data_IF_396580157331
#
_entry.id   IF_396580157331
#
_cell.length_a   1.000
_cell.length_b   1.000
_cell.length_c   1.000
_cell.angle_alpha   90.00
_cell.angle_beta   90.00
_cell.angle_gamma   90.00
#
_symmetry.space_group_name_H-M   'P 1'
#
loop_
_entity.id
_entity.type
_entity.pdbx_description
1 polymer ?
#
# COMPACT_ATOMS: atom_id res chain seq x y z
N UNK A 1 -6.42 -12.80 -29.34
CA UNK A 1 -6.42 -11.75 -28.29
C UNK A 1 -7.56 -11.88 -27.18
N UNK A 2 -8.83 -12.34 -27.56
CA UNK A 2 -9.89 -12.98 -26.97
C UNK A 2 -9.43 -14.34 -25.98
N UNK A 3 -9.19 -15.04 -27.02
CA UNK A 3 -8.52 -15.86 -26.05
C UNK A 3 -7.78 -15.90 -24.74
N UNK A 4 -6.83 -15.02 -25.46
CA UNK A 4 -5.75 -14.55 -24.31
C UNK A 4 -6.41 -13.99 -23.09
N UNK A 5 -7.33 -12.87 -23.39
CA UNK A 5 -7.87 -12.41 -22.24
C UNK A 5 -9.19 -13.20 -21.24
N UNK A 6 -9.64 -13.90 -22.29
CA UNK A 6 -10.57 -15.26 -20.53
C UNK A 6 -9.43 -16.63 -20.57
N UNK A 7 -8.26 -16.53 -20.72
CA UNK A 7 -7.28 -17.41 -20.15
C UNK A 7 -6.77 -16.69 -18.99
N UNK A 8 -6.69 -15.17 -19.46
CA UNK A 8 -5.64 -14.90 -18.15
C UNK A 8 -7.03 -14.54 -17.14
N UNK A 9 -7.94 -13.94 -17.35
CA UNK A 9 -8.98 -14.06 -16.61
C UNK A 9 -9.43 -15.28 -15.82
N UNK A 10 -9.44 -16.29 -16.31
CA UNK A 10 -9.71 -17.18 -15.45
C UNK A 10 -8.37 -18.04 -15.11
N UNK A 11 -7.27 -17.83 -15.17
CA UNK A 11 -6.13 -18.02 -14.36
C UNK A 11 -5.98 -16.87 -12.58
N UNK A 12 -6.72 -15.63 -13.21
CA UNK A 12 -6.87 -14.54 -11.99
C UNK A 12 -7.59 -15.27 -10.90
N UNK A 13 -9.19 -15.45 -11.71
CA UNK A 13 -10.01 -16.26 -10.81
C UNK A 13 -9.29 -17.58 -10.12
N UNK A 14 -9.02 -18.43 -10.76
CA UNK A 14 -8.34 -19.72 -10.12
C UNK A 14 -7.56 -19.28 -8.94
N UNK A 15 -6.49 -17.71 -9.18
CA UNK A 15 -5.52 -17.96 -8.29
C UNK A 15 -6.43 -17.34 -6.88
N UNK A 16 -7.22 -16.24 -7.05
CA UNK A 16 -8.49 -15.91 -6.27
C UNK A 16 -9.24 -17.01 -5.46
N UNK A 17 -10.09 -17.96 -5.88
CA UNK A 17 -10.64 -18.68 -5.74
C UNK A 17 -9.28 -20.00 -4.55
N UNK A 18 -8.35 -20.48 -5.34
CA UNK A 18 -7.24 -20.74 -3.99
C UNK A 18 -7.06 -19.95 -3.15
N UNK A 19 -6.40 -18.79 -3.11
CA UNK A 19 -6.88 -17.62 -1.92
C UNK A 19 -7.60 -17.68 -0.77
N UNK A 20 -8.91 -17.91 -1.32
CA UNK A 20 -10.13 -17.82 -0.57
C UNK A 20 -10.11 -19.63 0.24
N UNK A 21 -9.74 -20.35 -0.57
CA UNK A 21 -9.98 -22.09 -0.21
C UNK A 21 -8.77 -22.15 0.77
N UNK A 22 -7.51 -21.46 0.93
CA UNK A 22 -6.50 -21.20 2.32
C UNK A 22 -7.05 -20.51 3.09
N UNK A 23 -7.27 -18.96 2.91
CA UNK A 23 -8.04 -18.22 4.25
C UNK A 23 -8.70 -18.94 4.98
N UNK A 24 -9.81 -20.05 4.05
CA UNK A 24 -10.73 -20.61 4.85
C UNK A 24 -10.53 -21.47 6.04
N UNK A 25 -9.22 -21.87 6.29
CA UNK A 25 -8.08 -23.06 6.74
C UNK A 25 -7.52 -22.00 7.60
N UNK A 26 -7.73 -20.48 7.60
CA UNK A 26 -6.50 -20.16 8.82
C UNK A 26 -7.70 -19.50 10.21
N UNK A 27 -7.09 -19.94 11.00
CA UNK A 27 -7.05 -19.48 12.91
C UNK A 27 -6.76 -17.88 12.21
N UNK A 28 -7.96 -17.01 13.63
CA UNK A 28 -7.47 -16.02 13.62
C UNK A 28 -6.58 -15.48 14.46
N UNK A 29 -6.43 -16.29 15.35
CA UNK A 29 -4.88 -15.97 16.24
C UNK A 29 -4.05 -16.79 15.95
N UNK A 30 -3.24 -16.74 14.48
CA UNK A 30 -2.33 -17.28 13.44
C UNK A 30 -0.88 -17.33 14.10
N UNK A 31 -0.51 -16.72 15.39
CA UNK A 31 0.57 -16.29 16.84
C UNK A 31 1.57 -15.29 16.02
N UNK A 32 1.17 -14.82 15.23
CA UNK A 32 1.98 -13.36 14.65
C UNK A 32 0.84 -12.32 16.01
N UNK A 33 2.37 -11.79 16.60
CA UNK A 33 1.72 -10.61 17.93
C UNK A 33 1.25 -9.43 17.18
N UNK A 34 1.29 -9.08 16.05
CA UNK A 34 0.94 -7.66 15.06
C UNK A 34 -1.24 -8.17 15.27
N UNK A 35 -0.89 -9.53 14.72
CA UNK A 35 -2.71 -9.56 14.53
C UNK A 35 -3.35 -10.08 15.47
N UNK A 36 -2.78 -10.65 16.54
CA UNK A 36 -3.59 -10.52 17.79
C UNK A 36 -3.96 -9.17 18.05
N UNK A 37 -3.44 -8.12 18.18
CA UNK A 37 -3.21 -7.02 18.10
C UNK A 37 -4.29 -5.79 17.55
N UNK A 38 -4.24 -6.68 16.24
CA UNK A 38 -5.13 -5.93 15.49
C UNK A 38 -6.54 -6.70 16.05
N UNK A 39 -7.23 -7.79 16.47
CA UNK A 39 -8.00 -8.25 17.05
C UNK A 39 -8.09 -7.67 18.09
N UNK A 40 -7.72 -7.73 19.24
CA UNK A 40 -7.93 -6.62 20.46
C UNK A 40 -8.67 -5.06 19.88
N UNK A 41 -8.07 -4.65 19.30
CA UNK A 41 -8.89 -3.06 18.55
C UNK A 41 -10.15 -3.24 17.94
N UNK A 42 -10.07 -4.45 17.43
CA UNK A 42 -11.69 -5.06 16.64
C UNK A 42 -12.21 -5.34 17.57
N UNK A 43 -12.08 -6.07 18.79
CA UNK A 43 -12.84 -6.17 19.76
C UNK A 43 -13.43 -4.61 20.89
N UNK A 44 -12.62 -3.63 21.00
CA UNK A 44 -12.48 -2.44 21.43
C UNK A 44 -13.67 -1.76 20.53
N UNK A 45 -13.33 -1.47 19.21
CA UNK A 45 -14.29 -1.09 18.46
C UNK A 45 -15.79 -2.15 18.34
N UNK A 46 -15.81 -3.42 18.66
CA UNK A 46 -17.33 -3.53 19.02
C UNK A 46 -17.78 -3.01 20.21
N UNK A 47 -17.21 -3.35 20.72
CA UNK A 47 -17.83 -3.32 22.37
C UNK A 47 -17.88 -1.40 22.56
N UNK A 48 -16.85 -0.77 22.45
CA UNK A 48 -17.20 0.69 22.57
C UNK A 48 -17.60 1.48 21.52
N UNK A 49 -17.71 1.07 20.51
CA UNK A 49 -17.66 2.05 19.23
C UNK A 49 -16.71 2.67 19.01
N UNK A 50 -16.81 4.32 18.32
CA UNK A 50 -15.52 5.22 18.04
C UNK A 50 -15.44 4.98 19.54
N UNK A 51 -15.49 5.02 20.97
CA UNK A 51 -14.35 4.74 22.11
C UNK A 51 -13.25 3.79 21.90
N UNK A 52 -13.21 2.92 20.88
CA UNK A 52 -12.24 2.35 20.76
C UNK A 52 -11.18 2.86 19.75
N UNK A 53 -11.18 3.84 20.06
CA UNK A 53 -10.13 4.71 19.67
C UNK A 53 -9.38 4.74 20.77
N UNK A 54 -9.67 4.69 21.83
CA UNK A 54 -8.94 4.73 23.04
C UNK A 54 -8.47 3.42 23.46
N UNK A 55 -6.88 2.65 23.57
CA UNK A 55 -6.24 1.24 23.16
C UNK A 55 -5.78 1.14 24.63
N UNK A 56 -5.88 2.12 25.91
CA UNK A 56 -5.74 1.62 27.14
C UNK A 56 -5.50 0.35 27.38
N UNK A 57 -4.65 -0.40 28.12
CA UNK A 57 -4.47 -2.04 28.55
C UNK A 57 -5.95 -1.94 29.57
N UNK A 58 -6.17 -0.96 30.91
CA UNK A 58 -7.08 -0.59 31.63
C UNK A 58 -8.85 -0.64 31.21
N UNK A 59 -8.41 -0.82 29.54
CA UNK A 59 -10.20 -1.14 29.13
C UNK A 59 -10.14 -2.59 28.76
N UNK A 60 -9.32 -3.60 29.37
CA UNK A 60 -9.31 -5.08 28.92
C UNK A 60 -10.04 -6.04 30.04
N UNK A 61 -10.90 -5.39 30.73
CA UNK A 61 -11.52 -5.43 32.16
C UNK A 61 -12.16 -7.07 32.00
N UNK A 62 -12.63 -6.85 30.35
CA UNK A 62 -13.41 -8.60 30.34
C UNK A 62 -12.14 -9.70 30.00
N UNK A 63 -10.75 -9.12 29.94
CA UNK A 63 -9.85 -10.06 29.95
C UNK A 63 -10.09 -10.84 28.41
N UNK A 64 -10.61 -9.98 27.78
CA UNK A 64 -10.68 -10.33 26.32
C UNK A 64 -8.69 -10.87 25.33
N UNK A 65 -8.07 -9.79 25.38
CA UNK A 65 -6.68 -10.27 25.10
C UNK A 65 -5.84 -10.84 25.82
N UNK A 66 -6.10 -10.51 27.29
CA UNK A 66 -5.62 -11.84 27.69
C UNK A 66 -5.60 -13.62 27.34
N UNK A 67 -7.17 -13.42 26.89
CA UNK A 67 -7.31 -14.64 26.67
C UNK A 67 -6.76 -15.11 25.02
N UNK A 68 -6.84 -14.03 24.19
CA UNK A 68 -5.81 -14.26 22.98
C UNK A 68 -4.50 -14.38 22.89
N UNK A 69 -3.92 -13.66 24.16
CA UNK A 69 -2.37 -14.32 24.45
C UNK A 69 -2.12 -15.47 25.17
N UNK A 70 -3.44 -16.54 25.99
CA UNK A 70 -3.21 -17.15 25.94
C UNK A 70 -3.50 -18.41 24.77
N UNK A 71 -4.43 -18.35 24.02
CA UNK A 71 -4.00 -19.03 22.62
C UNK A 71 -3.03 -19.25 22.09
N UNK A 72 -2.12 -17.77 21.29
CA UNK A 72 -0.67 -17.97 20.92
C UNK A 72 0.23 -19.18 21.82
N UNK A 73 -0.18 -19.15 23.17
CA UNK A 73 1.33 -19.65 24.13
C UNK A 73 2.02 -17.98 24.45
N UNK A 74 1.56 -16.72 24.68
CA UNK A 74 2.68 -15.83 24.82
C UNK A 74 3.13 -16.10 26.63
N UNK A 75 4.23 -16.00 26.54
CA UNK A 75 4.87 -16.58 27.63
C UNK A 75 4.58 -15.49 29.15
N UNK A 76 4.04 -13.86 28.49
CA UNK A 76 3.73 -12.82 29.50
C UNK A 76 2.37 -12.54 29.92
N UNK A 77 1.50 -13.92 29.07
CA UNK A 77 0.26 -12.92 29.21
C UNK A 77 -0.05 -12.22 30.18
N UNK A 78 -0.15 -12.05 31.62
CA UNK A 78 -0.59 -11.90 32.83
C UNK A 78 -0.30 -10.66 33.01
N UNK A 79 1.09 -9.50 32.44
CA UNK A 79 1.72 -8.92 32.74
C UNK A 79 1.55 -7.58 31.51
N UNK A 80 0.30 -7.18 31.70
CA UNK A 80 -0.02 -5.84 30.66
C UNK A 80 1.06 -5.00 30.47
N UNK A 81 2.48 -4.75 31.00
CA UNK A 81 2.91 -4.44 30.86
C UNK A 81 4.22 -4.53 29.47
N UNK A 82 3.93 -5.80 29.58
CA UNK A 82 5.12 -6.51 28.85
C UNK A 82 4.10 -6.99 27.43
N UNK A 83 2.83 -6.87 27.72
CA UNK A 83 2.04 -7.02 26.80
C UNK A 83 2.58 -6.67 24.85
N UNK A 84 2.64 -7.69 24.07
CA UNK A 84 2.92 -7.30 22.33
C UNK A 84 2.45 -6.12 21.96
N UNK A 85 2.97 -5.40 21.13
CA UNK A 85 2.47 -3.71 20.65
C UNK A 85 2.05 -2.99 21.67
N UNK A 86 2.47 -2.95 22.73
CA UNK A 86 2.06 -1.84 23.72
C UNK A 86 3.23 -1.05 24.26
N UNK A 87 2.92 0.05 24.25
CA UNK A 87 3.80 0.59 25.07
C UNK A 87 3.62 1.84 25.90
N UNK A 88 4.23 2.07 27.11
CA UNK A 88 4.10 2.91 28.31
C UNK A 88 3.87 3.97 27.50
N UNK A 89 3.03 5.21 27.82
CA UNK A 89 3.14 6.62 27.94
C UNK A 89 3.20 7.21 28.67
N UNK A 90 3.79 8.26 28.77
CA UNK A 90 4.59 9.58 29.43
C UNK A 90 2.95 9.72 30.62
N UNK A 91 1.67 9.85 30.30
CA UNK A 91 0.57 9.79 31.29
C UNK A 91 0.38 8.89 31.84
N UNK A 92 1.01 8.15 31.91
CA UNK A 92 1.22 6.40 32.80
C UNK A 92 0.06 5.76 31.94
N UNK A 93 -0.16 5.52 30.94
CA UNK A 93 -1.28 4.46 30.22
C UNK A 93 -0.22 3.58 29.49
N UNK A 94 -0.86 2.15 29.35
CA UNK A 94 -0.19 1.33 28.68
C UNK A 94 -1.13 1.59 26.96
N UNK A 95 -0.51 1.47 25.71
CA UNK A 95 -1.60 1.98 24.88
C UNK A 95 -0.91 0.54 23.71
N UNK A 96 -1.87 0.49 22.49
CA UNK A 96 -1.36 0.05 21.55
C UNK A 96 -0.17 0.97 20.62
N UNK A 97 -0.13 0.36 20.02
CA UNK A 97 1.34 0.94 18.93
C UNK A 97 0.61 1.52 17.65
N UNK A 98 -0.48 0.26 17.00
CA UNK A 98 -1.12 0.41 15.66
C UNK A 98 -1.76 1.51 15.50
N UNK A 99 -2.26 2.07 13.99
CA UNK A 99 -3.47 3.05 13.69
C UNK A 99 -4.58 1.95 13.84
N UNK A 100 -5.59 2.93 13.99
CA UNK A 100 -7.05 2.17 14.26
C UNK A 100 -7.46 1.26 13.44
N UNK A 101 -7.04 1.57 11.94
CA UNK A 101 -8.05 1.59 11.03
C UNK A 101 -8.26 0.07 10.56
N UNK A 102 -6.86 -0.93 10.74
CA UNK A 102 -7.43 -2.06 10.59
C UNK A 102 -8.17 -2.84 11.80
N UNK A 103 -7.89 -2.65 12.97
CA UNK A 103 -9.13 -2.98 14.07
C UNK A 103 -10.29 -2.73 13.42
N UNK A 104 -10.59 -0.99 13.13
CA UNK A 104 -12.08 -0.66 13.16
C UNK A 104 -12.48 -1.39 11.58
N UNK A 105 -11.68 -2.07 10.71
CA UNK A 105 -12.15 -2.84 9.41
C UNK A 105 -12.56 -4.26 10.05
N UNK A 106 -11.37 -4.85 10.73
CA UNK A 106 -11.88 -6.22 11.52
C UNK A 106 -13.19 -6.14 11.87
N UNK A 107 -13.50 -5.19 12.69
CA UNK A 107 -14.60 -4.74 13.44
C UNK A 107 -15.78 -4.62 13.02
N UNK A 108 -16.08 -4.39 11.67
CA UNK A 108 -17.45 -4.66 10.74
C UNK A 108 -17.93 -5.95 10.90
N UNK A 109 -17.22 -7.11 10.84
CA UNK A 109 -17.27 -8.49 10.92
C UNK A 109 -17.15 -9.04 12.46
N UNK A 110 -18.19 -10.31 12.15
CA UNK A 110 -18.55 -10.94 13.73
C UNK A 110 -16.99 -11.52 14.28
N UNK A 111 -17.29 -11.38 15.70
CA UNK A 111 -15.90 -11.74 16.12
C UNK A 111 -16.12 -13.39 15.95
N UNK A 112 -14.37 -13.74 15.76
CA UNK A 112 -13.87 -14.85 15.05
C UNK A 112 -14.34 -15.47 14.17
N UNK A 113 -15.03 -14.77 13.29
CA UNK A 113 -14.79 -14.85 11.63
C UNK A 113 -14.38 -13.26 10.94
N UNK A 114 -13.49 -12.83 11.50
CA UNK A 114 -13.27 -11.16 11.23
C UNK A 114 -12.19 -10.96 9.74
N UNK A 115 -10.98 -12.10 10.14
CA UNK A 115 -9.96 -12.11 9.17
C UNK A 115 -10.08 -12.47 7.67
N UNK A 116 -10.99 -13.62 7.72
CA UNK A 116 -11.36 -14.01 6.14
C UNK A 116 -12.24 -13.07 5.20
N UNK A 117 -13.52 -12.75 5.54
CA UNK A 117 -13.64 -11.26 4.80
C UNK A 117 -13.29 -10.33 4.81
N UNK A 118 -12.20 -9.94 5.56
CA UNK A 118 -11.65 -8.61 5.52
C UNK A 118 -10.59 -8.87 4.15
N UNK A 119 -9.59 -10.41 4.49
CA UNK A 119 -8.76 -10.44 3.29
C UNK A 119 -9.56 -10.80 1.96
N UNK A 120 -10.93 -11.41 1.73
CA UNK A 120 -11.87 -11.22 0.63
C UNK A 120 -12.02 -10.15 -0.08
N UNK A 121 -12.71 -9.13 0.97
CA UNK A 121 -13.27 -8.19 0.29
C UNK A 121 -11.31 -7.01 -0.03
N UNK A 122 -10.59 -7.28 0.51
CA UNK A 122 -9.71 -6.79 -0.49
C UNK A 122 -9.22 -7.48 -1.65
N UNK A 123 -8.95 -8.66 -1.42
CA UNK A 123 -8.72 -9.41 -2.39
C UNK A 123 -9.61 -9.79 -4.10
N UNK A 124 -10.60 -8.88 -3.90
CA UNK A 124 -11.31 -8.96 -4.70
C UNK A 124 -11.49 -7.57 -5.42
N UNK A 125 -11.38 -6.35 -4.45
CA UNK A 125 -10.83 -5.14 -5.31
C UNK A 125 -9.76 -5.67 -5.86
N UNK A 126 -8.66 -6.10 -5.75
CA UNK A 126 -7.97 -5.97 -6.38
C UNK A 126 -7.87 -7.16 -7.70
N UNK A 127 -8.58 -8.42 -7.75
CA UNK A 127 -8.52 -8.99 -9.00
C UNK A 127 -9.70 -8.09 -9.57
N UNK A 128 -10.82 -7.33 -9.00
CA UNK A 128 -11.08 -6.59 -9.92
C UNK A 128 -10.73 -5.56 -10.96
N UNK A 129 -9.56 -4.91 -10.06
CA UNK A 129 -8.93 -4.69 -11.09
C UNK A 129 -7.65 -4.81 -11.87
N UNK A 130 -7.24 -6.27 -11.44
CA UNK A 130 -6.48 -7.16 -12.25
C UNK A 130 -7.42 -7.00 -13.61
N UNK A 131 -8.84 -7.74 -13.46
CA UNK A 131 -9.46 -8.33 -14.43
C UNK A 131 -9.88 -7.20 -15.56
N UNK A 132 -9.75 -5.71 -15.09
CA UNK A 132 -10.10 -4.30 -15.42
C UNK A 132 -8.74 -4.05 -16.53
N UNK A 133 -7.61 -4.56 -16.03
CA UNK A 133 -6.47 -4.26 -16.85
C UNK A 133 -6.78 -5.40 -17.89
N UNK A 134 -6.74 -6.28 -17.49
CA UNK A 134 -6.82 -7.60 -18.86
C UNK A 134 -7.74 -6.88 -19.56
N UNK A 135 -8.89 -6.29 -19.32
CA UNK A 135 -10.17 -5.87 -20.34
C UNK A 135 -9.45 -4.72 -21.35
N UNK A 136 -8.95 -3.91 -20.43
CA UNK A 136 -8.31 -2.65 -21.27
C UNK A 136 -7.52 -3.11 -22.37
N UNK A 137 -6.34 -3.76 -21.96
CA UNK A 137 -5.53 -4.28 -23.37
C UNK A 137 -5.71 -4.44 -24.04
N UNK A 138 -5.35 -3.56 -25.28
CA UNK A 138 -5.47 -3.40 -26.75
C UNK A 138 -4.84 -4.59 -27.47
N UNK A 139 -3.70 -5.29 -27.21
CA UNK A 139 -2.45 -5.88 -28.54
C UNK A 139 -2.49 -7.28 -26.92
N UNK A 140 -2.23 -8.20 -27.77
CA UNK A 140 -1.58 -9.26 -27.46
C UNK A 140 -0.33 -9.45 -26.51
N UNK A 141 0.74 -8.54 -26.72
CA UNK A 141 1.68 -8.16 -25.18
C UNK A 141 1.25 -7.60 -24.12
N UNK A 142 0.30 -6.54 -24.35
CA UNK A 142 -0.51 -5.86 -23.65
C UNK A 142 -1.21 -6.58 -22.61
N UNK A 143 -2.41 -7.87 -23.05
CA UNK A 143 -2.96 -8.68 -22.77
C UNK A 143 -2.01 -9.44 -21.86
N UNK A 144 -0.82 -10.36 -22.36
CA UNK A 144 -0.46 -10.81 -21.51
C UNK A 144 0.32 -10.38 -20.59
N UNK A 145 0.73 -8.88 -20.49
CA UNK A 145 1.58 -8.07 -19.54
C UNK A 145 0.45 -7.87 -18.37
N UNK A 146 -0.69 -7.71 -18.85
CA UNK A 146 -1.65 -7.33 -17.43
C UNK A 146 -2.25 -8.31 -16.91
N UNK A 147 -2.16 -9.64 -17.91
CA UNK A 147 -2.50 -11.01 -16.91
C UNK A 147 -1.30 -11.23 -16.09
N UNK A 148 -0.72 -11.20 -16.13
CA UNK A 148 0.80 -11.90 -15.21
C UNK A 148 0.35 -10.72 -14.17
N UNK A 149 0.82 -9.93 -14.54
CA UNK A 149 0.38 -8.82 -13.65
C UNK A 149 -0.40 -9.39 -12.82
N UNK A 150 -1.74 -8.73 -13.37
CA UNK A 150 -3.08 -9.38 -12.50
C UNK A 150 -2.66 -10.50 -11.74
N UNK A 151 -2.73 -11.58 -12.22
CA UNK A 151 -2.06 -13.14 -11.43
C UNK A 151 -0.97 -13.08 -10.16
N UNK A 152 0.04 -12.14 -10.77
CA UNK A 152 0.75 -11.97 -9.41
C UNK A 152 0.40 -11.04 -8.25
N UNK A 153 -0.55 -10.09 -9.00
CA UNK A 153 -1.08 -8.80 -7.74
C UNK A 153 -1.91 -9.79 -7.04
N UNK A 154 -3.04 -10.69 -7.19
CA UNK A 154 -3.87 -11.68 -6.30
C UNK A 154 -3.03 -12.56 -5.68
N UNK A 155 -2.28 -13.03 -6.01
CA UNK A 155 -1.53 -14.24 -5.32
C UNK A 155 -0.43 -13.23 -3.94
N UNK A 156 -0.09 -12.59 -4.77
CA UNK A 156 0.33 -11.00 -3.30
C UNK A 156 -0.30 -11.11 -2.20
N UNK A 157 -1.91 -11.02 -2.83
CA UNK A 157 -3.05 -11.03 -1.51
C UNK A 157 -2.75 -11.94 -0.44
N UNK A 158 -2.43 -12.97 -0.07
CA UNK A 158 -1.91 -13.67 1.13
C UNK A 158 -0.41 -14.44 1.34
N UNK A 159 0.16 -14.25 0.34
CA UNK A 159 1.17 -14.42 0.56
C UNK A 159 2.50 -13.31 0.80
N UNK A 160 3.11 -12.48 1.08
CA UNK A 160 3.94 -11.93 2.34
C UNK A 160 2.56 -11.15 3.17
N UNK A 161 1.38 -10.72 2.90
CA UNK A 161 0.46 -10.25 3.31
C UNK A 161 -0.26 -10.93 4.38
N UNK A 162 0.32 -12.72 4.54
CA UNK A 162 -0.45 -12.82 5.88
C UNK A 162 0.55 -13.26 6.94
N UNK A 163 1.61 -11.89 6.60
CA UNK A 163 2.47 -11.64 8.01
C UNK A 163 1.54 -10.40 8.88
N UNK A 164 0.96 -9.60 8.33
CA UNK A 164 0.53 -9.00 8.98
C UNK A 164 -0.98 -8.30 8.09
N UNK A 165 -2.18 -8.47 9.39
CA UNK A 165 -3.88 -8.03 8.47
C UNK A 165 -3.76 -6.56 7.77
N UNK A 166 -2.74 -5.83 7.99
CA UNK A 166 -2.72 -4.45 8.34
C UNK A 166 -2.47 -5.04 6.12
N UNK A 167 -1.97 -5.16 5.62
CA UNK A 167 -1.50 -5.51 4.55
C UNK A 167 -2.34 -5.39 3.80
N UNK A 168 -3.69 -6.34 3.55
CA UNK A 168 -4.47 -6.35 2.97
C UNK A 168 -5.24 -5.49 2.33
N UNK A 169 -5.71 -4.36 3.08
CA UNK A 169 -6.51 -3.38 2.81
C UNK A 169 -5.74 -1.98 2.74
N UNK A 170 -4.29 -2.40 2.60
CA UNK A 170 -3.32 -1.44 2.30
C UNK A 170 -2.98 -1.98 1.11
N UNK A 171 -3.52 -3.15 0.37
CA UNK A 171 -2.30 -3.39 -0.50
C UNK A 171 -3.68 -3.42 -1.79
N UNK A 172 -5.08 -2.99 -1.82
CA UNK A 172 -6.23 -3.20 -1.85
C UNK A 172 -6.40 -1.28 -2.34
N UNK A 173 -6.47 -0.79 -1.38
CA UNK A 173 -6.01 1.01 -1.56
C UNK A 173 -4.75 1.23 -2.55
N UNK A 174 -3.98 0.60 -2.72
CA UNK A 174 -2.77 0.87 -3.60
C UNK A 174 -3.22 0.50 -5.27
N UNK A 175 -3.73 -0.16 -4.87
CA UNK A 175 -4.05 -0.80 -6.32
C UNK A 175 -5.35 0.40 -6.75
N UNK A 176 -6.20 0.46 -6.11
CA UNK A 176 -7.30 1.87 -6.56
C UNK A 176 -6.45 2.97 -6.53
N UNK A 177 -5.63 3.54 -6.11
CA UNK A 177 -4.81 4.70 -5.88
C UNK A 177 -4.12 4.64 -6.86
N UNK A 178 -3.49 3.31 -7.41
CA UNK A 178 -2.21 3.32 -8.96
C UNK A 178 -3.57 3.60 -9.74
N UNK A 179 -4.70 2.76 -10.12
CA UNK A 179 -5.67 3.17 -11.36
C UNK A 179 -5.82 4.33 -11.42
N UNK A 180 -6.34 5.18 -10.11
CA UNK A 180 -6.82 6.70 -10.23
C UNK A 180 -5.78 7.86 -10.54
N UNK A 181 -4.48 7.25 -10.31
CA UNK A 181 -3.30 8.04 -10.27
C UNK A 181 -2.62 7.86 -11.70
N UNK A 182 -3.01 6.77 -12.64
CA UNK A 182 -2.58 6.89 -14.52
C UNK A 182 -3.89 7.50 -14.80
N UNK A 183 -5.13 7.11 -14.12
CA UNK A 183 -6.39 8.07 -14.94
C UNK A 183 -6.64 9.47 -14.70
N UNK A 184 -5.85 10.27 -13.70
CA UNK A 184 -5.83 11.57 -12.85
C UNK A 184 -4.58 12.02 -14.36
N UNK A 185 -3.16 11.07 -14.39
CA UNK A 185 -2.13 11.90 -15.39
C UNK A 185 -2.26 11.73 -17.21
N UNK A 186 -3.01 10.50 -17.14
CA UNK A 186 -2.88 10.52 -18.74
C UNK A 186 -4.29 11.09 -19.30
N UNK A 187 -5.34 11.70 -18.84
CA UNK A 187 -6.58 11.85 -19.10
C UNK A 187 -5.80 13.76 -19.50
N UNK A 188 -7.00 13.52 -20.66
CA UNK A 188 -6.85 15.49 -21.69
C UNK A 188 -6.70 16.80 -20.47
N UNK A 189 -7.53 17.04 -19.61
CA UNK A 189 -7.49 17.75 -18.37
C UNK A 189 -7.52 16.64 -17.18
N UNK A 190 -6.68 17.56 -16.25
CA UNK A 190 -6.38 17.15 -15.10
C UNK A 190 -7.48 17.21 -13.98
N UNK A 191 -7.88 16.29 -13.55
CA UNK A 191 -8.90 16.58 -12.53
C UNK A 191 -8.40 16.84 -11.02
N UNK A 192 -9.24 17.74 -10.78
CA UNK A 192 -8.81 18.03 -8.89
C UNK A 192 -9.45 16.98 -8.22
N UNK A 193 -10.54 16.99 -8.49
CA UNK A 193 -11.26 15.30 -8.03
C UNK A 193 -10.57 13.85 -7.86
N UNK A 194 -10.09 13.84 -8.69
CA UNK A 194 -8.99 12.38 -8.96
C UNK A 194 -8.10 12.65 -8.19
N UNK A 195 -7.51 13.93 -7.93
CA UNK A 195 -6.13 13.72 -7.34
C UNK A 195 -6.47 13.87 -5.94
N UNK A 196 -7.47 14.86 -5.53
CA UNK A 196 -7.94 14.29 -3.72
C UNK A 196 -8.04 12.92 -3.26
N UNK A 197 -9.24 12.41 -4.64
CA UNK A 197 -9.39 10.81 -3.95
C UNK A 197 -8.38 10.08 -3.37
N UNK A 198 -6.97 10.29 -4.66
CA UNK A 198 -6.06 9.89 -4.60
C UNK A 198 -5.16 10.23 -3.22
N UNK A 199 -5.56 11.30 -2.87
CA UNK A 199 -4.89 12.21 -1.38
C UNK A 199 -5.40 11.29 -0.58
N UNK A 200 -7.28 11.13 -0.71
CA UNK A 200 -7.66 10.69 0.41
C UNK A 200 -7.50 9.61 0.98
N UNK A 201 -7.50 8.29 -0.44
CA UNK A 201 -7.01 7.03 -0.08
C UNK A 201 -5.52 6.62 0.63
N UNK A 202 -4.47 7.39 -0.30
CA UNK A 202 -3.23 7.01 0.41
C UNK A 202 -3.51 7.87 1.87
N UNK A 203 -3.51 8.85 2.59
CA UNK A 203 -4.30 8.59 3.96
C UNK A 203 -4.77 7.79 4.74
N UNK A 204 -6.08 7.61 4.23
CA UNK A 204 -6.96 6.72 4.91
C UNK A 204 -5.88 5.45 4.71
N UNK A 205 -4.80 5.05 4.33
CA UNK A 205 -3.82 3.97 4.32
C UNK A 205 -3.49 3.70 5.38
N UNK A 206 -2.87 5.22 6.07
CA UNK A 206 -2.43 5.30 7.06
C UNK A 206 -3.00 5.05 8.13
N UNK A 207 -4.23 4.98 8.28
CA UNK A 207 -5.31 4.44 9.46
C UNK A 207 -4.63 2.65 9.13
N UNK A 208 -4.48 1.71 8.47
CA UNK A 208 -3.87 0.50 8.10
C UNK A 208 -2.57 0.27 8.62
N UNK A 209 -1.57 1.04 9.20
CA UNK A 209 -0.21 1.35 8.73
C UNK A 209 0.77 2.65 8.75
N UNK A 210 1.48 3.27 10.05
CA UNK A 210 1.91 4.56 9.99
C UNK A 210 2.54 4.95 8.19
N UNK A 211 3.53 3.58 8.54
CA UNK A 211 4.62 3.87 7.40
C UNK A 211 3.86 4.11 5.89
N UNK A 212 2.59 3.66 5.88
CA UNK A 212 2.16 4.68 4.51
C UNK A 212 1.76 6.27 4.34
N UNK A 213 2.53 6.92 5.48
CA UNK A 213 2.11 8.10 5.14
C UNK A 213 3.80 8.82 4.41
N UNK A 214 4.80 7.77 3.75
CA UNK A 214 5.14 7.66 2.92
C UNK A 214 4.90 7.47 1.58
N UNK A 215 3.84 6.73 1.18
CA UNK A 215 2.80 6.39 0.12
C UNK A 215 2.80 8.20 -0.57
N UNK A 216 2.68 9.33 0.27
CA UNK A 216 2.15 10.38 -0.18
C UNK A 216 3.30 11.10 -1.14
N UNK A 217 4.54 10.99 -0.66
CA UNK A 217 5.91 11.52 -0.61
C UNK A 217 5.53 11.94 -2.22
N UNK A 218 5.93 11.21 -3.13
CA UNK A 218 6.00 11.26 -4.69
C UNK A 218 5.43 12.16 -5.11
N UNK A 219 3.70 11.94 -4.77
CA UNK A 219 2.58 13.35 -5.09
C UNK A 219 3.37 14.85 -4.58
N UNK A 220 3.59 14.25 -3.26
CA UNK A 220 3.86 16.00 -2.70
C UNK A 220 5.21 16.54 -3.43
N UNK A 221 6.40 16.12 -3.90
CA UNK A 221 7.10 16.35 -4.58
C UNK A 221 6.64 16.54 -6.04
N UNK A 222 6.00 16.12 -6.66
CA UNK A 222 5.36 15.99 -7.90
C UNK A 222 4.78 17.56 -8.19
N UNK A 223 3.50 17.47 -7.24
CA UNK A 223 2.72 18.78 -7.29
C UNK A 223 3.42 19.74 -6.71
N UNK A 224 4.31 19.82 -6.04
CA UNK A 224 5.38 21.14 -5.27
C UNK A 224 5.93 21.45 -6.73
N UNK A 225 6.81 20.46 -7.30
CA UNK A 225 7.69 20.97 -8.58
C UNK A 225 6.91 21.23 -9.67
N UNK A 226 5.46 20.52 -9.82
CA UNK A 226 4.45 21.69 -10.92
C UNK A 226 4.33 22.84 -10.43
N UNK A 227 4.07 23.12 -9.77
CA UNK A 227 3.25 24.37 -8.72
C UNK A 227 4.55 25.18 -8.62
N UNK A 228 5.76 25.44 -8.54
CA UNK A 228 7.12 25.86 -8.48
C UNK A 228 7.61 26.30 -10.47
N UNK A 229 7.11 25.31 -10.97
CA UNK A 229 7.10 25.57 -12.53
C UNK A 229 6.39 26.14 -13.14
N UNK A 230 4.93 25.86 -12.97
CA UNK A 230 4.12 26.75 -13.71
C UNK A 230 3.35 28.08 -13.00
N UNK A 231 3.47 28.23 -11.80
CA UNK A 231 2.70 29.43 -10.98
C UNK A 231 1.74 29.58 -10.83
N UNK A 232 0.78 28.52 -11.31
CA UNK A 232 -0.58 28.55 -12.03
C UNK A 232 -2.03 28.20 -10.68
N UNK A 233 -2.52 28.89 -10.81
CA UNK A 233 -3.86 28.31 -9.61
C UNK A 233 -4.37 26.90 -9.47
N UNK A 234 -4.09 26.60 -10.97
CA UNK A 234 -4.56 25.38 -11.38
C UNK A 234 -3.98 24.47 -10.25
N UNK A 235 -2.81 24.32 -10.33
CA UNK A 235 -1.50 23.29 -9.96
C UNK A 235 -1.08 23.59 -8.36
N UNK A 236 -1.62 24.94 -7.97
CA UNK A 236 -1.78 25.74 -6.48
C UNK A 236 -3.12 24.49 -6.03
N UNK A 237 -4.02 24.50 -6.55
CA UNK A 237 -5.38 23.79 -5.96
C UNK A 237 -5.66 22.56 -5.77
N UNK A 238 -4.81 21.60 -7.16
CA UNK A 238 -4.47 20.45 -6.98
C UNK A 238 -3.60 19.83 -5.77
N UNK A 239 -2.70 20.63 -5.73
CA UNK A 239 -1.83 20.58 -4.67
C UNK A 239 -2.31 20.50 -3.54
N UNK A 240 -3.11 21.52 -3.32
CA UNK A 240 -4.02 22.00 -2.19
C UNK A 240 -5.32 20.79 -1.61
N UNK A 241 -5.99 20.38 -2.57
CA UNK A 241 -6.89 19.09 -2.72
C UNK A 241 -6.07 17.97 -2.86
N UNK A 242 -5.18 17.59 -2.61
CA UNK A 242 -4.89 16.20 -2.40
C UNK A 242 -4.08 16.26 -1.00
N UNK A 243 -3.07 17.53 -0.66
CA UNK A 243 -3.05 17.47 0.74
C UNK A 243 -4.19 17.44 2.03
N UNK A 244 -5.39 18.13 1.63
CA UNK A 244 -6.38 18.61 2.04
C UNK A 244 -6.71 17.22 2.69
N UNK A 245 -6.89 16.51 1.23
CA UNK A 245 -7.77 15.19 1.36
C UNK A 245 -7.11 14.26 1.87
N UNK A 246 -5.31 14.20 1.61
CA UNK A 246 -4.96 13.05 2.68
C UNK A 246 -4.91 13.24 4.38
N UNK A 247 -4.89 14.77 4.50
CA UNK A 247 -5.17 14.93 6.03
C UNK A 247 -6.40 14.46 6.32
N UNK A 248 -7.51 14.88 5.60
CA UNK A 248 -9.19 14.14 6.38
C UNK A 248 -8.50 12.73 6.09
N UNK A 249 -8.10 11.91 5.23
CA UNK A 249 -7.75 10.57 5.12
C UNK A 249 -7.41 9.93 6.61
N UNK A 250 -6.48 10.55 6.62
CA UNK A 250 -5.00 10.03 7.97
C UNK A 250 -6.01 10.42 9.30
N UNK A 251 -7.19 11.81 9.42
CA UNK A 251 -7.60 11.95 10.49
C UNK A 251 -8.08 10.96 11.74
N UNK A 252 -8.52 10.04 11.45
CA UNK A 252 -8.43 8.42 12.43
C UNK A 252 -7.23 8.33 13.34
N UNK A 253 -6.11 8.56 12.16
CA UNK A 253 -4.80 8.00 13.35
C UNK A 253 -4.62 8.99 14.18
N UNK A 254 -4.79 10.13 13.61
CA UNK A 254 -4.37 11.62 14.52
C UNK A 254 -4.92 12.07 15.83
N UNK A 255 -6.36 11.43 15.26
CA UNK A 255 -7.34 11.34 16.72
C UNK A 255 -6.76 10.45 17.62
N UNK A 256 -6.66 9.48 17.29
CA UNK A 256 -6.52 8.26 18.33
C UNK A 256 -4.84 8.59 19.21
N UNK A 257 -3.70 8.94 17.99
CA UNK A 257 -2.85 9.87 18.59
C UNK A 257 -2.99 10.53 19.61
N UNK A 258 -4.33 11.79 19.71
CA UNK A 258 -4.31 12.36 20.20
C UNK A 258 -4.37 12.03 21.45
N UNK A 259 -5.35 10.73 21.45
CA UNK A 259 -6.37 10.20 22.72
C UNK A 259 -5.22 9.57 23.42
N UNK A 260 -4.78 8.73 23.19
CA UNK A 260 -3.50 7.72 23.44
C UNK A 260 -2.02 8.29 23.76
N UNK A 261 -1.74 9.19 22.72
CA UNK A 261 -0.15 9.78 23.24
C UNK A 261 0.11 11.58 23.51
N UNK A 262 -1.15 11.85 23.64
CA UNK A 262 -1.78 12.97 24.29
C UNK A 262 -0.86 14.15 23.12
N UNK A 263 -1.08 13.79 22.14
CA UNK A 263 -0.81 15.23 20.82
C UNK A 263 -1.48 13.96 19.41
N UNK A 264 -2.03 14.94 18.27
CA UNK A 264 -2.08 14.34 17.21
C UNK A 264 -1.14 13.94 16.38
N UNK A 265 0.23 14.49 16.71
CA UNK A 265 2.25 14.00 16.24
C UNK A 265 2.43 13.16 17.34
N UNK A 266 2.11 13.55 18.40
CA UNK A 266 2.43 11.78 19.20
C UNK A 266 2.61 10.90 18.75
N UNK A 267 3.38 10.08 18.64
CA UNK A 267 3.57 8.27 18.26
C UNK A 267 3.07 7.51 19.48
N UNK A 268 2.64 6.57 18.94
CA UNK A 268 2.14 5.48 20.29
C UNK A 268 3.36 4.66 19.87
N UNK A 269 4.61 4.77 19.38
CA UNK A 269 4.99 3.47 18.90
C UNK A 269 6.43 3.72 20.01
N UNK A 270 7.12 2.42 20.43
CA UNK A 270 7.74 2.56 21.56
C UNK A 270 9.27 2.90 21.05
N UNK A 271 10.49 2.96 22.11
CA UNK A 271 11.59 3.42 21.42
C UNK A 271 12.05 2.05 21.28
N UNK A 272 12.03 0.94 20.86
CA UNK A 272 12.46 -0.21 19.99
C UNK A 272 12.30 -0.35 18.63
N UNK A 273 10.93 0.38 18.68
CA UNK A 273 10.14 0.63 17.44
C UNK A 273 10.86 1.86 16.06
N UNK A 274 11.09 2.99 16.99
CA UNK A 274 11.84 3.84 16.72
C UNK A 274 12.94 4.24 16.98
N UNK A 275 13.76 3.51 15.89
CA UNK A 275 15.70 3.04 15.09
C UNK A 275 15.49 4.53 14.55
N UNK A 276 16.60 4.77 14.86
CA UNK A 276 17.82 5.94 14.08
C UNK A 276 18.43 4.87 12.56
N UNK A 277 17.76 5.63 11.43
CA UNK A 277 18.09 5.40 10.50
C UNK A 277 19.86 5.00 10.52
N UNK A 278 19.89 3.39 10.05
CA UNK A 278 21.13 2.71 9.75
C UNK A 278 21.07 1.91 8.65
N UNK A 279 22.55 1.56 7.52
CA UNK A 279 22.74 0.81 6.69
C UNK A 279 22.96 -0.45 6.90
N UNK A 280 22.23 -1.49 7.33
CA UNK A 280 22.44 -2.81 7.85
C UNK A 280 22.98 -3.59 6.70
N UNK A 281 23.86 -4.09 6.38
CA UNK A 281 24.12 -4.86 5.74
C UNK A 281 23.66 -6.59 5.65
N UNK A 282 23.57 -7.05 6.85
CA UNK A 282 22.84 -7.94 7.04
C UNK A 282 20.87 -8.27 6.42
N UNK A 283 20.77 -6.83 6.72
CA UNK A 283 19.57 -6.66 6.47
C UNK A 283 19.06 -6.16 5.14
N UNK A 284 20.22 -5.86 4.29
CA UNK A 284 19.69 -5.53 2.71
C UNK A 284 20.34 -6.80 2.43
N UNK A 285 21.08 -7.82 2.83
CA UNK A 285 21.16 -8.90 2.30
C UNK A 285 20.15 -9.82 2.86
N UNK A 286 19.12 -10.05 3.37
CA UNK A 286 18.03 -10.04 3.78
C UNK A 286 17.05 -10.32 2.61
N UNK A 287 16.84 -8.57 2.62
CA UNK A 287 15.81 -8.13 1.11
C UNK A 287 16.44 -8.77 0.42
N UNK A 288 17.84 -8.62 -0.30
CA UNK A 288 17.92 -9.31 -1.57
C UNK A 288 17.71 -11.12 -2.03
N UNK A 289 17.26 -11.75 -0.93
CA UNK A 289 17.22 -12.96 -0.89
C UNK A 289 15.77 -13.25 -0.71
N UNK A 290 14.96 -12.33 -0.20
CA UNK A 290 13.66 -11.71 -0.37
C UNK A 290 12.67 -11.51 -1.93
N UNK A 291 11.78 -12.50 -2.10
CA UNK A 291 11.04 -11.87 -3.38
C UNK A 291 10.54 -10.30 -3.41
N UNK A 292 10.53 -9.47 -2.16
CA UNK A 292 10.10 -7.98 -2.24
C UNK A 292 11.44 -7.33 -3.27
N UNK A 293 12.88 -8.24 -3.34
CA UNK A 293 13.66 -7.33 -4.23
C UNK A 293 13.35 -8.10 -5.70
N UNK A 294 12.97 -9.05 -5.47
CA UNK A 294 12.11 -9.06 -7.66
C UNK A 294 11.39 -7.86 -7.30
N UNK A 295 10.00 -7.71 -6.92
CA UNK A 295 9.02 -6.49 -7.08
C UNK A 295 9.54 -5.27 -7.18
N UNK A 296 11.08 -4.94 -6.17
CA UNK A 296 11.47 -3.58 -6.27
C UNK A 296 12.27 -3.55 -7.95
N UNK A 297 13.51 -3.99 -8.00
CA UNK A 297 13.52 -4.97 -9.81
C UNK A 297 12.15 -4.36 -10.57
N UNK A 298 11.29 -5.02 -10.48
CA UNK A 298 10.25 -5.10 -11.68
C UNK A 298 9.33 -3.53 -11.36
N UNK A 299 9.43 -2.90 -10.25
CA UNK A 299 9.62 -1.97 -9.81
C UNK A 299 10.24 -0.79 -10.77
N UNK A 300 11.29 -1.16 -10.62
CA UNK A 300 12.24 0.05 -11.30
C UNK A 300 12.57 -0.05 -12.52
N UNK A 301 12.49 -1.38 -13.29
CA UNK A 301 12.68 -1.25 -14.45
C UNK A 301 11.02 -1.07 -15.04
N UNK A 302 9.84 -1.22 -14.78
CA UNK A 302 8.84 -0.55 -15.76
C UNK A 302 8.78 0.56 -15.49
N UNK A 303 8.92 1.38 -14.46
CA UNK A 303 9.14 3.28 -14.32
C UNK A 303 9.91 3.62 -15.05
N UNK A 304 11.20 3.04 -15.12
CA UNK A 304 12.52 3.53 -16.07
C UNK A 304 11.96 3.49 -17.52
N UNK A 305 11.71 2.02 -17.84
CA UNK A 305 10.59 2.10 -19.09
C UNK A 305 10.07 3.13 -19.60
N UNK A 306 9.20 3.46 -18.98
CA UNK A 306 8.11 4.55 -18.92
C UNK A 306 8.51 5.66 -18.54
N UNK A 307 9.96 6.38 -18.07
CA UNK A 307 10.35 7.48 -18.16
C UNK A 307 11.27 7.56 -19.75
N UNK A 308 11.78 6.29 -20.09
CA UNK A 308 12.67 6.33 -21.60
C UNK A 308 11.64 6.33 -22.79
N UNK A 309 10.52 5.80 -23.15
CA UNK A 309 9.44 5.58 -23.72
C UNK A 309 7.99 5.80 -23.64
N UNK A 310 7.63 6.51 -22.18
CA UNK A 310 6.21 7.39 -22.20
C UNK A 310 6.44 8.38 -22.14
N UNK A 311 5.26 9.04 -22.99
CA UNK A 311 4.84 10.24 -23.49
C UNK A 311 3.90 10.98 -22.49
N UNK A 312 4.11 12.19 -22.67
CA UNK A 312 2.80 13.31 -21.76
C UNK A 312 2.60 12.94 -20.42
N UNK A 313 1.43 12.39 -20.51
CA UNK A 313 0.61 11.89 -18.76
C UNK A 313 1.50 10.72 -18.30
N UNK A 314 1.94 9.81 -19.49
CA UNK A 314 2.57 8.56 -18.67
C UNK A 314 3.72 8.56 -18.20
N UNK A 315 4.83 9.40 -18.85
CA UNK A 315 6.23 9.87 -18.11
C UNK A 315 5.70 10.44 -16.99
N UNK A 316 4.49 11.32 -16.80
CA UNK A 316 4.28 12.08 -15.95
C UNK A 316 3.91 11.06 -14.34
N UNK A 317 3.34 9.69 -14.91
CA UNK A 317 2.82 8.76 -13.51
C UNK A 317 4.27 8.48 -13.57
N UNK A 318 5.03 7.75 -14.23
CA UNK A 318 6.64 7.44 -14.15
C UNK A 318 7.50 8.25 -12.70
N UNK A 319 7.30 9.86 -13.49
CA UNK A 319 8.00 10.52 -12.23
C UNK A 319 7.31 10.74 -10.97
N UNK A 320 6.33 10.29 -10.59
CA UNK A 320 5.45 10.68 -9.29
C UNK A 320 5.89 8.99 -8.45
N UNK A 321 5.79 7.93 -9.84
CA UNK A 321 6.20 6.59 -9.19
C UNK A 321 7.92 6.77 -8.88
N UNK A 322 8.87 7.40 -9.17
CA UNK A 322 9.94 7.48 -9.11
C UNK A 322 10.02 8.28 -7.63
N UNK A 323 9.56 9.03 -7.43
CA UNK A 323 10.16 9.76 -6.29
C UNK A 323 9.06 9.43 -4.72
N UNK A 324 7.93 8.02 -5.20
CA UNK A 324 8.12 7.63 -4.28
C UNK A 324 8.75 6.64 -3.76
N UNK A 325 9.06 5.71 -5.01
CA UNK A 325 9.98 4.77 -4.78
C UNK A 325 11.37 5.14 -4.44
N UNK A 326 11.76 6.44 -4.48
CA UNK A 326 13.53 6.93 -4.18
C UNK A 326 12.97 7.07 -2.94
N UNK A 327 12.02 7.58 -1.82
CA UNK A 327 11.55 8.10 -0.39
C UNK A 327 11.26 7.11 0.32
N UNK A 328 10.58 6.22 -0.22
CA UNK A 328 10.05 4.94 0.49
C UNK A 328 11.17 3.98 0.65
N UNK A 329 12.16 3.56 -0.84
CA UNK A 329 13.22 2.31 -0.58
C UNK A 329 14.23 3.33 0.48
N UNK A 330 14.58 4.44 0.43
CA UNK A 330 16.01 5.02 1.33
C UNK A 330 15.20 4.99 2.75
N UNK A 331 14.31 5.02 2.55
CA UNK A 331 13.52 4.71 4.01
C UNK A 331 13.26 3.54 4.53
N UNK A 332 13.08 2.15 3.81
CA UNK A 332 13.14 1.07 4.72
C UNK A 332 14.21 0.35 4.12
N UNK A 333 14.91 0.80 3.25
CA UNK A 333 16.49 -0.15 3.31
C UNK A 333 17.33 0.85 4.12
N UNK A 334 17.11 2.23 4.66
CA UNK A 334 18.22 2.60 5.80
C UNK A 334 17.12 2.01 7.18
N UNK A 335 15.71 1.17 7.27
CA UNK A 335 15.79 0.98 8.71
C UNK A 335 16.22 -0.44 8.78
N UNK A 336 16.94 -0.35 10.30
CA UNK A 336 17.66 -1.48 10.48
C UNK A 336 16.92 -2.83 10.78
N UNK A 337 15.89 -2.89 10.68
CA UNK A 337 14.78 -3.58 11.15
C UNK A 337 14.22 -4.84 9.67
N UNK A 338 14.78 -5.91 9.09
CA UNK A 338 14.25 -6.53 7.86
C UNK A 338 12.40 -6.76 8.53
N UNK A 339 11.54 -6.44 7.44
CA UNK A 339 10.43 -7.04 7.55
C UNK A 339 9.77 -7.74 6.21
N UNK A 340 9.38 -8.72 6.19
CA UNK A 340 9.31 -9.29 4.65
C UNK A 340 7.96 -8.87 4.32
N UNK A 341 7.49 -7.57 4.56
CA UNK A 341 6.13 -7.29 3.66
C UNK A 341 6.08 -5.47 3.57
N UNK A 342 7.27 -4.79 4.19
CA UNK A 342 7.65 -3.35 4.22
C UNK A 342 7.65 -2.81 2.95
N UNK A 343 7.96 -3.15 1.97
CA UNK A 343 8.44 -2.67 0.48
C UNK A 343 7.08 -3.23 -0.22
N UNK A 344 6.32 -3.98 0.15
CA UNK A 344 5.17 -4.62 -1.05
C UNK A 344 4.05 -3.38 -1.03
N UNK A 345 3.99 -2.62 -0.11
CA UNK A 345 2.62 -1.56 -0.43
C UNK A 345 3.20 -0.30 -1.54
N UNK A 346 4.59 -0.07 -1.53
CA UNK A 346 5.35 0.97 -2.19
C UNK A 346 5.41 0.31 -3.69
N UNK A 347 5.77 -0.73 -3.95
CA UNK A 347 6.13 -1.40 -4.88
C UNK A 347 4.55 -1.76 -5.78
N UNK A 348 3.58 -2.47 -5.01
CA UNK A 348 1.88 -2.18 -6.02
C UNK A 348 1.89 -1.38 -6.35
N UNK A 349 1.71 -0.39 -5.48
CA UNK A 349 1.22 1.15 -6.04
C UNK A 349 2.26 1.45 -7.04
N UNK A 350 3.59 1.50 -6.93
CA UNK A 350 4.19 2.19 -8.26
C UNK A 350 3.54 0.64 -9.42
N UNK A 351 3.67 -0.10 -9.52
CA UNK A 351 2.94 -1.36 -10.33
C UNK A 351 2.00 -0.86 -10.75
N UNK A 352 0.97 -1.00 -9.89
CA UNK A 352 -0.56 -0.26 -10.83
C UNK A 352 -0.60 0.75 -11.62
N UNK A 353 0.47 1.90 -10.72
CA UNK A 353 -0.41 2.96 -11.86
C UNK A 353 0.81 3.05 -12.67
N UNK A 354 2.28 2.34 -12.89
CA UNK A 354 2.77 2.11 -14.32
C UNK A 354 1.86 1.22 -15.21
N UNK A 355 1.50 0.11 -14.69
CA UNK A 355 0.83 -0.76 -15.39
C UNK A 355 -0.75 -0.04 -16.52
N UNK A 356 -1.42 0.46 -15.24
CA UNK A 356 -2.54 1.56 -16.29
C UNK A 356 -2.43 2.43 -17.20
N UNK A 357 -1.12 3.15 -16.46
CA UNK A 357 -0.75 3.98 -17.31
C UNK A 357 -0.30 3.60 -18.65
N UNK A 358 0.50 2.82 -18.83
CA UNK A 358 0.90 1.22 -20.63
C UNK A 358 -0.10 1.52 -20.47
N UNK A 359 -1.44 0.76 -20.02
CA UNK A 359 -2.78 0.18 -20.84
C UNK A 359 -3.58 2.01 -21.42
N UNK A 360 -3.20 2.68 -20.97
CA UNK A 360 -4.08 4.27 -20.91
C UNK A 360 -3.64 4.86 -21.94
N UNK A 361 -1.90 4.48 -22.48
CA UNK A 361 -1.62 4.98 -23.46
C UNK A 361 -2.19 4.56 -24.90
N UNK A 362 -2.06 5.81 -25.65
CA UNK A 362 -2.78 5.90 -27.11
C UNK A 362 -1.94 5.00 -28.10
N UNK A 363 -2.08 4.41 -28.65
CA UNK A 363 -1.48 2.88 -29.72
C UNK A 363 -0.82 3.32 -30.95
N UNK A 364 -0.73 4.83 -30.97
CA UNK A 364 -0.08 5.55 -32.23
C UNK A 364 1.44 5.51 -31.28
N UNK A 365 1.46 5.98 -30.02
CA UNK A 365 3.00 6.27 -29.01
C UNK A 365 3.41 4.71 -28.72
N UNK A 366 2.27 3.87 -28.52
CA UNK A 366 2.97 2.30 -28.37
C UNK A 366 3.93 1.25 -29.32
N UNK A 367 3.57 2.00 -31.07
CA UNK A 367 4.27 1.95 -32.20
C UNK A 367 5.23 2.61 -32.20
N UNK A 368 5.18 3.64 -31.99
CA UNK A 368 6.43 5.05 -32.22
C UNK A 368 7.73 4.44 -31.33
N UNK A 369 7.59 3.13 -30.04
CA UNK A 369 8.47 2.84 -29.14
C UNK A 369 9.23 1.69 -30.12
N UNK A 370 10.34 1.86 -30.94
CA UNK A 370 10.83 0.76 -31.58
C UNK A 370 11.94 -0.26 -30.83
N UNK A 371 11.54 -1.24 -30.89
CA UNK A 371 12.71 -2.71 -30.63
C UNK A 371 13.91 -2.30 -32.10
N UNK A 372 14.46 -0.80 -31.73
CA UNK A 372 15.51 -1.02 -32.59
C UNK A 372 15.25 0.59 -33.24
N UNK A 373 15.43 1.85 -33.20
CA UNK A 373 15.33 3.05 -34.22
C UNK A 373 17.09 2.70 -34.02
N UNK A 374 18.20 1.97 -35.14
CA UNK A 374 19.25 2.37 -36.02
C UNK A 374 19.66 3.94 -35.84
N UNK A 375 20.63 4.34 -35.10
CA UNK A 375 21.36 5.78 -35.08
C UNK A 375 20.87 6.67 -35.95
N UNK A 376 20.01 7.35 -36.60
CA UNK A 376 19.89 8.09 -38.15
C UNK A 376 21.80 8.58 -38.16
N UNK A 377 21.68 8.30 -39.29
CA UNK A 377 23.26 8.09 -40.19
C UNK A 377 23.28 9.60 -40.36
N UNK A 378 24.15 10.41 -39.33
CA UNK A 378 24.58 11.79 -39.55
C UNK A 378 25.17 12.04 -41.43
N UNK A 379 24.28 12.35 -42.03
CA UNK A 379 24.79 12.90 -43.31
C UNK A 379 25.72 13.63 -43.36
N UNK A 380 27.08 13.54 -43.68
CA UNK A 380 28.41 14.27 -44.07
C UNK A 380 27.78 15.18 -45.17
N UNK A 381 27.77 16.54 -44.91
CA UNK A 381 27.59 17.28 -46.48
C UNK A 381 28.57 17.20 -47.15
N UNK A 382 28.64 17.24 -48.33
CA UNK A 382 29.45 16.35 -49.24
C UNK A 382 30.04 18.17 -49.98
N UNK A 383 31.49 18.47 -50.10
CA UNK A 383 31.96 19.40 -50.40
C UNK A 383 31.67 19.82 -51.88
#
# INVERSE_FOLDING_TARGET
MKIAKFAFGLICLAILASNIVTMSRWNEARGVYDDVCYLRQAHLFQRLGIGGLNTNVALDYDHYFEGKLKEIAFAEWSDPARWPCHNPMPSGKIVMQYPPGTGFLLALFPEGHQVVPLYVAASLVVCGLALSGIFMARTLPSTVGAGLFGALAIYLMINPAKASYSIAPTMAVCAVAGFLTALWLTRHRRSTLLIALVGLLLGASVNFRLPNALLVAGYCLFLATAFLRSRTLADFVQGLGFGVAALVGMAPTLIAQAVNAGGPLATTYGSVDAVAPAFDLAVLGHYLRDMQFVLIVLAIASTAWLLRWGEGGVRQVALVVTGNLVVNLVFFLSHPIFTPYYIVPIVMLSLWSVSFAWLMQPEQARQAAPLGREPASIGVPSR
#
